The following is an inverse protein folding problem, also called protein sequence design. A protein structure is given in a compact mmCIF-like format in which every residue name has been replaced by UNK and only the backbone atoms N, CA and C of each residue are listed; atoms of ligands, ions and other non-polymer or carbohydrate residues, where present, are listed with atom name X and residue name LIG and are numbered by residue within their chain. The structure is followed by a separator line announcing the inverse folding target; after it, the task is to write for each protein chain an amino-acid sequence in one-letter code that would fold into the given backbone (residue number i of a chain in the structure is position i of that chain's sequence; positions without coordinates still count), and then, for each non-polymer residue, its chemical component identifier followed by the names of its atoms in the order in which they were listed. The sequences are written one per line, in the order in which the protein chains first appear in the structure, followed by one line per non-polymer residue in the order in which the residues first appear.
data_IF_660253787336
#
_entry.id   IF_660253787336
#
_cell.length_a   1.000
_cell.length_b   1.000
_cell.length_c   1.000
_cell.angle_alpha   90.00
_cell.angle_beta   90.00
_cell.angle_gamma   90.00
#
_symmetry.space_group_name_H-M   'P 1'
#
loop_
_entity.id
_entity.type
_entity.pdbx_description
1 polymer ?
#
# COMPACT_ATOMS: atom_id res chain seq x y z
N UNK A 1 18.41 -18.60 20.17
CA UNK A 1 17.68 -17.47 20.67
C UNK A 1 17.70 -16.45 20.10
N UNK A 2 17.07 -16.29 18.54
CA UNK A 2 17.59 -15.38 17.52
C UNK A 2 15.91 -15.55 16.46
N UNK A 3 15.58 -16.52 16.44
CA UNK A 3 14.32 -16.73 15.62
C UNK A 3 13.19 -16.09 16.14
N UNK A 4 13.23 -15.25 16.93
CA UNK A 4 11.95 -14.50 17.53
C UNK A 4 11.85 -12.78 16.88
N UNK A 5 12.49 -12.63 16.65
CA UNK A 5 12.81 -11.41 16.07
C UNK A 5 12.51 -11.41 14.48
N UNK A 6 12.95 -12.68 14.11
CA UNK A 6 12.45 -12.71 12.37
C UNK A 6 11.07 -12.84 12.15
N UNK A 7 10.27 -13.44 12.92
CA UNK A 7 8.79 -13.83 13.02
C UNK A 7 7.85 -12.67 13.69
N UNK A 8 8.99 -11.44 14.30
CA UNK A 8 7.73 -10.10 14.12
C UNK A 8 7.89 -9.03 13.32
N UNK A 9 8.98 -9.14 12.85
CA UNK A 9 9.02 -8.28 11.61
C UNK A 9 8.12 -9.01 10.55
N UNK A 10 7.67 -10.25 10.10
CA UNK A 10 6.89 -10.71 9.25
C UNK A 10 5.17 -10.31 9.40
N UNK A 11 5.28 -11.03 10.80
CA UNK A 11 3.89 -10.51 11.01
C UNK A 11 3.23 -9.35 11.14
N UNK A 12 3.93 -8.21 11.49
CA UNK A 12 3.70 -6.56 11.05
C UNK A 12 3.17 -6.66 9.76
N UNK A 13 4.42 -6.67 8.95
CA UNK A 13 3.89 -6.89 7.55
C UNK A 13 2.71 -7.61 7.00
N UNK A 14 2.21 -8.58 7.44
CA UNK A 14 0.96 -9.77 6.65
C UNK A 14 -0.10 -8.67 7.19
N UNK A 15 -0.48 -8.21 9.06
CA UNK A 15 -1.06 -7.79 9.30
C UNK A 15 -1.45 -6.70 8.74
N UNK A 16 -0.85 -5.51 8.10
CA UNK A 16 -1.35 -4.14 7.66
C UNK A 16 -1.76 -4.49 6.36
N UNK A 17 -1.11 -5.53 5.82
CA UNK A 17 -1.40 -5.53 4.15
C UNK A 17 -3.01 -6.33 4.36
N UNK A 18 -3.53 -6.95 5.16
CA UNK A 18 -4.54 -8.08 5.34
C UNK A 18 -5.82 -7.26 5.59
N UNK A 19 -5.66 -5.73 6.25
CA UNK A 19 -6.46 -4.92 5.94
C UNK A 19 -6.69 -4.03 4.85
N UNK A 20 -5.83 -3.97 3.76
CA UNK A 20 -6.55 -3.75 2.67
C UNK A 20 -7.06 -4.69 1.84
N UNK A 21 -8.17 -4.05 1.04
CA UNK A 21 -8.76 -5.24 -0.23
C UNK A 21 -7.89 -5.39 -1.01
N UNK A 22 -7.99 -6.00 -2.24
CA UNK A 22 -7.51 -6.59 -3.27
C UNK A 22 -7.23 -5.42 -4.10
N UNK A 23 -7.99 -5.04 -4.26
CA UNK A 23 -8.31 -3.25 -4.93
C UNK A 23 -7.57 -2.42 -4.67
N UNK A 24 -7.00 -2.17 -2.95
CA UNK A 24 -6.55 -1.65 -2.44
C UNK A 24 -5.16 -1.88 -2.13
N UNK A 25 -4.94 -3.10 -2.34
CA UNK A 25 -3.32 -3.77 -2.46
C UNK A 25 -2.80 -2.95 -4.05
N UNK A 26 -3.59 -3.54 -4.83
CA UNK A 26 -3.44 -3.05 -6.32
C UNK A 26 -2.86 -1.68 -6.24
N UNK A 27 -3.88 -0.76 -5.84
CA UNK A 27 -3.87 0.79 -6.00
C UNK A 27 -2.34 0.96 -5.24
N UNK A 28 -2.12 0.61 -4.24
CA UNK A 28 -0.69 0.71 -3.26
C UNK A 28 0.78 0.13 -4.22
N UNK A 29 0.30 -0.99 -4.81
CA UNK A 29 1.63 -0.81 -5.87
C UNK A 29 1.60 -0.43 -6.84
N UNK A 30 0.72 0.22 -7.46
CA UNK A 30 0.96 1.31 -8.43
C UNK A 30 1.42 2.45 -8.04
N UNK A 31 0.81 3.09 -7.00
CA UNK A 31 1.17 4.24 -5.90
C UNK A 31 2.69 4.10 -5.65
N UNK A 32 3.18 2.92 -5.40
CA UNK A 32 4.49 3.04 -5.23
C UNK A 32 5.69 2.65 -6.22
N UNK A 33 4.98 2.38 -7.16
CA UNK A 33 5.67 2.23 -8.30
C UNK A 33 5.91 4.15 -8.86
N UNK A 34 4.97 5.23 -8.34
CA UNK A 34 5.25 5.93 -8.54
C UNK A 34 4.24 6.62 -9.63
N UNK A 35 2.94 5.77 -10.27
CA UNK A 35 2.13 6.18 -11.40
C UNK A 35 0.73 7.16 -10.66
N UNK A 36 0.74 7.95 -11.00
CA UNK A 36 -0.23 9.09 -10.60
C UNK A 36 -1.82 8.63 -10.67
N UNK A 37 -2.63 9.49 -10.04
CA UNK A 37 -4.49 9.21 -9.59
C UNK A 37 -4.59 8.82 -11.41
N UNK A 38 -4.38 9.70 -12.58
CA UNK A 38 -5.07 9.87 -14.21
C UNK A 38 -3.98 8.48 -14.37
N UNK A 39 -2.80 8.06 -14.46
CA UNK A 39 -2.24 7.03 -14.90
C UNK A 39 -2.75 5.47 -14.52
N UNK A 40 -2.84 5.87 -12.86
CA UNK A 40 -3.99 4.53 -12.17
C UNK A 40 -5.35 4.64 -12.61
N UNK A 41 -5.91 5.56 -12.54
CA UNK A 41 -7.46 5.23 -13.05
C UNK A 41 -7.02 4.75 -14.88
N UNK A 42 -6.41 5.62 -15.66
CA UNK A 42 -6.33 4.55 -17.01
C UNK A 42 -5.73 3.06 -16.83
N UNK A 43 -5.05 3.09 -16.20
CA UNK A 43 -4.31 1.27 -15.93
C UNK A 43 -5.75 0.44 -14.99
N UNK A 44 -6.30 1.10 -14.54
CA UNK A 44 -7.27 0.21 -13.96
C UNK A 44 -8.93 0.45 -14.07
N UNK A 45 -9.15 0.99 -15.40
CA UNK A 45 -10.28 1.59 -15.96
C UNK A 45 -11.15 2.08 -14.94
N UNK A 46 -10.99 3.04 -14.37
CA UNK A 46 -11.67 3.43 -13.31
C UNK A 46 -11.44 5.20 -12.98
N UNK A 47 -12.34 6.01 -12.48
CA UNK A 47 -12.15 7.47 -12.60
C UNK A 47 -11.00 7.52 -11.73
N UNK A 48 -10.26 8.64 -12.20
CA UNK A 48 -9.43 9.65 -11.10
C UNK A 48 -10.67 9.81 -9.63
N UNK A 49 -11.43 10.11 -9.76
CA UNK A 49 -11.80 10.36 -8.39
C UNK A 49 -11.90 9.19 -7.16
N UNK A 50 -12.24 7.94 -8.07
CA UNK A 50 -12.12 6.74 -7.47
C UNK A 50 -11.00 6.38 -7.12
N UNK A 51 -9.89 6.41 -7.73
CA UNK A 51 -8.25 6.41 -7.04
C UNK A 51 -7.83 7.32 -6.07
N UNK A 52 -8.69 8.24 -5.81
CA UNK A 52 -8.45 8.95 -4.79
C UNK A 52 -8.82 8.82 -3.44
N UNK A 53 -10.14 8.52 -3.81
CA UNK A 53 -10.90 7.70 -2.50
C UNK A 53 -10.15 6.59 -2.01
N UNK A 54 -9.75 5.83 -3.17
CA UNK A 54 -9.12 4.42 -2.62
C UNK A 54 -7.73 4.59 -2.27
N UNK A 55 -7.46 5.70 -1.97
CA UNK A 55 -5.76 6.24 -1.78
C UNK A 55 -6.30 6.90 -0.48
N UNK A 56 -7.36 7.86 -0.08
CA UNK A 56 -7.37 8.27 0.85
C UNK A 56 -8.02 7.11 2.19
N UNK A 57 -9.01 5.56 1.55
CA UNK A 57 -9.00 5.19 2.77
C UNK A 57 -7.51 3.96 2.98
N UNK A 58 -7.01 3.51 1.88
CA UNK A 58 -5.62 3.04 2.31
C UNK A 58 -4.88 3.75 3.18
N UNK A 59 -4.42 5.33 3.59
CA UNK A 59 -4.16 6.13 3.94
C UNK A 59 -4.80 6.33 5.59
N UNK A 60 -6.13 6.01 5.70
CA UNK A 60 -7.03 5.83 6.85
C UNK A 60 -6.78 4.15 7.72
N UNK A 61 -6.61 3.32 6.68
CA UNK A 61 -6.13 1.96 6.92
C UNK A 61 -4.86 1.72 7.94
N UNK A 62 -3.83 2.48 7.17
CA UNK A 62 -2.65 2.25 7.65
C UNK A 62 -2.01 2.94 8.59
N UNK A 63 -3.05 4.38 9.02
CA UNK A 63 -2.51 5.46 9.59
C UNK A 63 -1.70 6.19 9.29
N UNK A 64 -1.64 6.78 8.08
CA UNK A 64 -0.61 7.54 7.28
C UNK A 64 -1.74 8.59 6.50
N UNK A 65 -0.87 9.91 7.16
CA UNK A 65 -1.43 11.09 6.43
C UNK A 65 -1.59 11.68 4.90
N UNK A 66 -0.31 11.09 4.39
CA UNK A 66 0.27 11.55 2.79
C UNK A 66 0.48 10.90 1.94
N UNK A 67 0.48 10.60 0.89
CA UNK A 67 0.90 9.61 -0.36
C UNK A 67 2.62 9.75 0.18
N UNK A 68 3.26 10.25 0.04
CA UNK A 68 4.87 10.39 0.50
C UNK A 68 4.93 9.53 1.37
N UNK A 69 4.21 9.27 2.48
CA UNK A 69 4.36 8.23 3.95
C UNK A 69 4.19 7.04 3.36
N UNK A 70 2.87 7.09 2.34
CA UNK A 70 2.84 5.34 2.26
C UNK A 70 3.45 5.45 0.84
N UNK A 71 4.23 6.00 0.30
CA UNK A 71 5.23 5.27 -0.48
C UNK A 71 6.19 4.80 0.12
N UNK A 72 6.85 5.81 1.26
CA UNK A 72 8.17 5.25 1.81
C UNK A 72 7.99 4.56 2.88
N UNK A 73 6.52 4.26 3.51
CA UNK A 73 6.39 3.03 4.28
C UNK A 73 6.29 1.50 3.68
N UNK A 74 5.67 1.25 2.12
CA UNK A 74 5.66 0.51 1.28
C UNK A 74 7.13 -0.01 1.02
N UNK A 75 7.79 0.84 1.12
CA UNK A 75 9.30 0.77 0.45
C UNK A 75 9.75 0.05 2.11
N UNK A 76 10.36 0.59 3.43
CA UNK A 76 10.72 0.70 4.23
C UNK A 76 10.07 -1.10 4.99
N UNK A 77 9.18 -0.91 5.13
CA UNK A 77 8.69 -2.51 4.84
C UNK A 77 8.69 -4.02 3.86
N UNK A 78 9.18 -2.97 2.65
CA UNK A 78 9.56 -4.06 1.86
C UNK A 78 8.42 -4.69 0.84
N UNK A 79 7.10 -4.08 1.31
CA UNK A 79 5.98 -4.49 0.45
C UNK A 79 5.58 -4.63 -0.78
N UNK A 80 6.76 -4.19 -1.29
CA UNK A 80 6.39 -4.30 -3.00
C UNK A 80 7.45 -6.04 -3.52
N UNK A 81 8.10 -6.41 -2.39
CA UNK A 81 9.33 -7.59 -2.77
C UNK A 81 8.86 -8.95 -3.11
N UNK A 82 6.85 -8.84 -2.50
CA UNK A 82 6.36 -10.15 -2.51
C UNK A 82 4.90 -9.72 -2.81
N UNK A 83 4.46 -9.22 -3.31
CA UNK A 83 3.51 -8.96 -4.32
C UNK A 83 3.12 -9.14 -6.00
#
# INVERSE_FOLDING_TARGET
MVSFLQNWIGRSRSLALDTLTDREKQILILVAQGLSNTEIAKYLVISEKTVRNHITHILAKLGLSTRAELIATAWRNGWLTNL
#
